data_IF_803603842963
#
_entry.id   IF_803603842963
#
_cell.length_a   1.000
_cell.length_b   1.000
_cell.length_c   1.000
_cell.angle_alpha   90.00
_cell.angle_beta   90.00
_cell.angle_gamma   90.00
#
_symmetry.space_group_name_H-M   'P 1'
#
loop_
_entity.id
_entity.type
_entity.pdbx_description
1 polymer ?
#
# COMPACT_ATOMS: atom_id res chain seq x y z
N UNK A 1 15.02 9.51 5.60
CA UNK A 1 15.81 8.88 4.50
C UNK A 1 15.69 9.84 3.31
N UNK A 2 16.54 10.66 2.65
CA UNK A 2 16.66 11.29 1.74
C UNK A 2 16.86 10.64 0.32
N UNK A 3 15.29 9.75 -0.38
CA UNK A 3 15.55 9.44 -1.84
C UNK A 3 16.44 10.00 -2.98
N UNK A 4 16.47 11.55 -2.84
CA UNK A 4 17.27 12.22 -3.69
C UNK A 4 18.75 12.01 -3.67
N UNK A 5 18.77 11.99 -2.25
CA UNK A 5 20.82 12.14 -2.17
C UNK A 5 21.17 11.03 -2.53
N UNK A 6 20.62 9.42 -2.14
CA UNK A 6 20.49 8.16 -2.52
C UNK A 6 20.41 7.88 -3.92
N UNK A 7 19.91 8.36 -4.68
CA UNK A 7 19.36 8.39 -5.72
C UNK A 7 20.84 8.90 -7.22
N UNK A 8 21.69 10.38 -6.28
CA UNK A 8 22.60 10.76 -6.89
C UNK A 8 23.53 9.95 -6.59
N UNK A 9 23.94 9.17 -4.85
CA UNK A 9 25.42 8.47 -5.04
C UNK A 9 25.38 6.68 -5.45
N UNK A 10 23.80 6.45 -6.28
CA UNK A 10 23.85 5.75 -7.18
C UNK A 10 23.96 6.00 -8.52
N UNK A 11 23.50 7.21 -8.59
CA UNK A 11 24.03 7.53 -9.94
C UNK A 11 22.79 7.54 -11.24
N UNK A 12 21.23 7.31 -10.33
CA UNK A 12 19.99 7.17 -10.59
C UNK A 12 19.39 8.42 -10.96
N UNK A 13 18.37 8.88 -11.30
CA UNK A 13 17.48 9.53 -11.92
C UNK A 13 16.53 9.74 -11.13
N UNK A 14 15.79 10.86 -10.40
CA UNK A 14 14.19 10.49 -9.65
C UNK A 14 13.54 9.45 -9.89
N UNK A 15 13.30 9.38 -10.98
CA UNK A 15 12.30 8.81 -12.28
C UNK A 15 12.64 7.01 -11.84
N UNK A 16 14.04 6.93 -11.88
CA UNK A 16 14.54 5.66 -12.09
C UNK A 16 14.40 4.92 -10.28
N UNK A 17 14.73 5.89 -9.12
CA UNK A 17 14.71 5.58 -8.39
C UNK A 17 13.22 5.41 -7.32
N UNK A 18 12.20 6.28 -8.49
CA UNK A 18 10.68 5.81 -7.72
C UNK A 18 9.85 4.47 -8.51
N UNK A 19 10.73 4.41 -9.70
CA UNK A 19 10.27 3.21 -10.27
C UNK A 19 10.77 1.68 -10.18
N UNK A 20 12.01 1.72 -8.94
CA UNK A 20 12.63 0.76 -8.15
C UNK A 20 11.40 0.36 -7.25
N UNK A 21 11.08 1.62 -6.24
CA UNK A 21 10.35 1.72 -5.23
C UNK A 21 8.84 1.18 -5.48
N UNK A 22 8.50 1.93 -6.59
CA UNK A 22 6.82 1.25 -7.24
C UNK A 22 6.83 -0.42 -7.71
N UNK A 23 8.11 -1.19 -7.97
CA UNK A 23 8.05 -2.00 -8.48
C UNK A 23 8.40 -3.28 -7.29
N UNK A 24 8.63 -2.52 -6.31
CA UNK A 24 9.04 -2.74 -4.80
C UNK A 24 7.63 -3.35 -4.10
N UNK A 25 7.16 -2.41 -4.09
CA UNK A 25 5.34 -2.36 -3.90
C UNK A 25 4.59 -3.33 -4.28
N UNK A 26 4.54 -3.19 -5.53
CA UNK A 26 3.60 -4.24 -6.83
C UNK A 26 4.13 -5.75 -6.49
N UNK A 27 5.23 -5.92 -6.26
CA UNK A 27 5.73 -7.16 -6.10
C UNK A 27 5.24 -7.50 -4.56
N UNK A 28 5.61 -7.03 -3.35
CA UNK A 28 5.28 -7.30 -2.31
C UNK A 28 3.76 -7.20 -2.23
N UNK A 29 2.79 -6.29 -2.26
CA UNK A 29 1.35 -6.75 -2.89
C UNK A 29 0.47 -8.07 -3.53
N UNK A 30 1.75 -8.45 -4.87
CA UNK A 30 1.53 -9.34 -5.48
C UNK A 30 1.49 -10.42 -4.01
N UNK A 31 2.66 -10.82 -3.58
CA UNK A 31 2.91 -11.65 -3.16
C UNK A 31 1.94 -11.85 -1.37
N UNK A 32 1.49 -11.10 -1.02
CA UNK A 32 0.28 -10.86 -0.33
C UNK A 32 -0.65 -11.71 -0.11
N UNK A 33 -0.85 -12.97 0.10
CA UNK A 33 -1.75 -14.06 -0.55
C UNK A 33 -2.54 -14.18 0.61
N UNK A 34 -2.18 -13.89 2.07
CA UNK A 34 -2.89 -13.91 3.23
C UNK A 34 -4.27 -13.49 3.77
N UNK A 35 -4.67 -13.87 4.15
CA UNK A 35 -5.95 -13.22 4.75
C UNK A 35 -5.32 -12.81 6.25
N UNK A 36 -5.56 -12.02 6.76
CA UNK A 36 -4.99 -11.56 8.50
C UNK A 36 -6.29 -11.27 9.74
N UNK A 37 -6.11 -12.33 10.62
CA UNK A 37 -7.07 -12.30 11.53
C UNK A 37 -7.17 -10.65 12.34
N UNK A 38 -5.96 -9.82 12.39
CA UNK A 38 -5.57 -8.38 12.81
C UNK A 38 -4.99 -7.86 11.80
N UNK A 39 -6.05 -6.30 12.06
CA UNK A 39 -5.81 -5.44 10.46
C UNK A 39 -6.05 -4.19 11.59
N UNK A 40 -4.67 -3.62 10.57
CA UNK A 40 -4.77 -2.03 11.13
C UNK A 40 -4.91 -0.91 9.88
N UNK A 41 -6.24 0.10 10.27
CA UNK A 41 -6.40 0.82 8.75
C UNK A 41 -5.77 2.61 9.39
N UNK A 42 -5.39 2.59 8.73
CA UNK A 42 -4.74 4.57 9.11
C UNK A 42 -5.33 5.61 8.05
N UNK A 43 -6.10 6.79 8.45
CA UNK A 43 -5.89 7.96 7.11
C UNK A 43 -5.27 9.29 7.42
N UNK A 44 -4.78 8.90 6.52
CA UNK A 44 -3.40 10.28 6.13
C UNK A 44 -3.66 10.98 5.21
N UNK A 45 -4.12 12.30 6.00
CA UNK A 45 -4.28 13.71 5.20
C UNK A 45 -2.09 13.86 4.31
N UNK A 46 -2.70 14.19 3.57
CA UNK A 46 -1.49 14.79 2.20
C UNK A 46 -1.52 15.59 1.33
N UNK A 47 -0.67 16.69 1.11
CA UNK A 47 -0.70 17.61 0.26
C UNK A 47 -1.45 19.36 0.64
N UNK A 48 -1.95 19.51 -0.43
CA UNK A 48 -3.10 20.78 0.03
C UNK A 48 -4.28 20.32 -0.26
N UNK A 49 -5.95 20.88 0.01
CA UNK A 49 -7.03 20.59 -0.35
C UNK A 49 -7.70 18.84 0.32
N UNK A 50 -7.14 18.67 1.69
CA UNK A 50 -7.82 17.82 2.58
C UNK A 50 -7.57 16.29 1.52
N UNK A 51 -6.87 16.11 0.96
CA UNK A 51 -6.69 15.03 0.30
C UNK A 51 -5.93 13.71 1.02
N UNK A 52 -6.88 12.40 1.18
CA UNK A 52 -6.86 11.52 1.94
C UNK A 52 -5.93 9.88 1.20
N UNK A 53 -5.39 9.71 2.11
CA UNK A 53 -4.69 8.43 1.66
C UNK A 53 -4.98 7.36 2.92
N UNK A 54 -6.14 6.11 2.27
CA UNK A 54 -6.27 5.25 3.17
C UNK A 54 -5.34 3.68 3.10
N UNK A 55 -4.52 3.32 4.43
CA UNK A 55 -3.53 2.47 4.29
C UNK A 55 -4.28 1.29 5.18
N UNK A 56 -4.23 -0.19 4.18
CA UNK A 56 -4.79 -0.76 5.19
C UNK A 56 -3.13 -1.53 5.61
N UNK A 57 -3.15 -2.30 6.64
CA UNK A 57 -1.77 -3.12 6.91
C UNK A 57 -1.87 -3.92 7.65
N UNK A 58 -0.96 -5.61 7.59
CA UNK A 58 -0.99 -6.48 8.40
C UNK A 58 -0.43 -6.19 9.71
N UNK A 59 -1.11 -6.46 10.39
CA UNK A 59 -0.65 -5.73 11.98
C UNK A 59 0.50 -6.80 12.28
N UNK A 60 0.63 -8.15 12.15
CA UNK A 60 0.88 -9.48 12.39
C UNK A 60 2.17 -9.50 11.73
N UNK A 61 2.25 -9.24 10.66
CA UNK A 61 3.70 -9.74 9.17
C UNK A 61 4.17 -8.24 9.13
N UNK A 62 3.50 -7.13 9.75
CA UNK A 62 4.44 -5.83 9.56
C UNK A 62 4.31 -5.29 8.31
N UNK A 63 3.03 -5.68 7.73
CA UNK A 63 3.42 -5.38 5.51
C UNK A 63 2.15 -4.41 5.38
N UNK A 64 2.22 -3.65 4.43
CA UNK A 64 1.02 -3.28 3.55
C UNK A 64 0.51 -3.86 2.99
N UNK A 65 -1.08 -4.03 2.98
CA UNK A 65 -1.85 -4.83 2.72
C UNK A 65 -2.59 -3.97 1.30
N UNK A 66 -2.86 -2.63 1.62
CA UNK A 66 -3.87 -2.26 0.72
C UNK A 66 -4.00 -0.54 0.62
N UNK A 67 -3.98 -0.10 0.03
CA UNK A 67 -3.70 1.80 -0.46
C UNK A 67 -4.87 2.22 -1.20
N UNK A 68 -6.18 2.79 -0.68
CA UNK A 68 -6.78 3.59 -1.41
C UNK A 68 -6.20 5.17 -1.58
N UNK A 69 -7.34 5.86 -2.50
CA UNK A 69 -7.21 7.53 -2.04
C UNK A 69 -8.37 7.62 -1.80
N UNK A 70 -8.35 8.84 -0.91
CA UNK A 70 -9.61 9.26 -0.75
C UNK A 70 -10.09 8.55 0.83
N UNK A 71 -11.00 9.29 1.39
CA UNK A 71 -11.29 8.78 3.07
C UNK A 71 -12.93 8.49 3.03
N UNK A 72 -13.38 7.25 2.27
CA UNK A 72 -14.38 6.93 1.25
C UNK A 72 -14.30 5.92 2.08
N UNK A 73 -16.08 5.53 2.67
CA UNK A 73 -16.54 4.30 3.13
C UNK A 73 -16.27 3.13 1.87
N UNK A 74 -16.62 3.87 0.64
CA UNK A 74 -16.55 3.18 -0.96
C UNK A 74 -15.31 2.55 -1.03
N UNK A 75 -13.66 3.15 -0.69
CA UNK A 75 -12.87 2.76 -0.56
C UNK A 75 -12.22 1.07 0.24
N UNK A 76 -12.91 1.14 1.75
CA UNK A 76 -12.74 -0.12 2.74
C UNK A 76 -13.69 -1.02 2.33
N UNK A 77 -15.49 -1.00 1.09
CA UNK A 77 -15.71 -1.92 0.84
C UNK A 77 -15.02 -2.86 -0.58
N UNK A 78 -14.47 -1.91 -1.29
CA UNK A 78 -13.59 -2.44 -2.46
C UNK A 78 -12.37 -3.62 -2.20
N UNK A 79 -12.37 -3.29 -0.80
CA UNK A 79 -11.10 -4.35 -0.08
C UNK A 79 -11.81 -5.34 0.42
N UNK A 80 -12.76 -5.16 1.33
CA UNK A 80 -13.36 -5.94 2.15
C UNK A 80 -13.90 -7.25 0.99
N UNK A 81 -14.38 -6.76 -0.25
CA UNK A 81 -14.70 -7.80 -1.46
C UNK A 81 -13.81 -8.28 -1.88
N UNK A 82 -12.42 -7.51 -2.03
CA UNK A 82 -11.11 -8.52 -2.49
C UNK A 82 -10.73 -9.42 -1.55
N UNK A 83 -11.17 -9.34 -0.36
CA UNK A 83 -10.85 -10.51 0.87
C UNK A 83 -11.91 -11.65 0.65
N UNK A 84 -13.10 -11.13 0.42
CA UNK A 84 -14.36 -11.85 0.66
C UNK A 84 -14.10 -13.31 -1.05
N UNK A 85 -13.53 -12.04 -1.80
CA UNK A 85 -12.79 -13.52 -3.24
C UNK A 85 -11.97 -14.24 -2.82
N UNK A 86 -11.04 -13.57 -2.25
CA UNK A 86 -9.46 -14.90 -1.94
C UNK A 86 -10.07 -15.90 -0.84
N UNK A 87 -10.46 -15.57 0.16
CA UNK A 87 -11.35 -16.71 1.28
C UNK A 87 -12.51 -17.80 0.66
N UNK A 88 -13.07 -17.34 -0.86
CA UNK A 88 -13.57 -18.49 -1.10
C UNK A 88 -12.59 -18.69 -2.43
N UNK A 89 -11.47 -18.40 -3.06
CA UNK A 89 -10.66 -19.34 -3.68
C UNK A 89 -9.55 -19.99 -3.09
N UNK A 90 -9.63 -19.83 -1.57
CA UNK A 90 -8.77 -21.16 -1.13
C UNK A 90 -9.82 -22.15 -0.33
N UNK A 91 -10.76 -22.69 -0.92
CA UNK A 91 -11.70 -23.10 -0.22
C UNK A 91 -11.79 -24.66 -1.49
#
# INVERSE_FOLDING_TARGET
MDIKNSATILWFTWNQAHGIMKRSVDWCIERNLSIHESMGIDEKSYGKYLRYITVIYDIDRSGVDHVEFDRKQKSLDLYYKSICDKALDMR
#
